data_IF_031099786472
#
_entry.id   IF_031099786472
#
_cell.length_a   1.000
_cell.length_b   1.000
_cell.length_c   1.000
_cell.angle_alpha   90.00
_cell.angle_beta   90.00
_cell.angle_gamma   90.00
#
_symmetry.space_group_name_H-M   'P 1'
#
loop_
_entity.id
_entity.type
_entity.pdbx_description
1 polymer ?
#
# COMPACT_ATOMS: atom_id res chain seq x y z
N UNK A 1 51.19 29.98 5.68
CA UNK A 1 49.72 30.13 6.30
C UNK A 1 49.31 28.81 6.17
N UNK A 2 48.33 28.92 7.32
CA UNK A 2 47.45 27.91 7.54
C UNK A 2 46.77 28.59 8.88
N UNK A 3 45.35 28.64 8.76
CA UNK A 3 44.72 29.44 9.28
C UNK A 3 43.66 28.78 9.96
N UNK A 4 43.56 28.28 11.62
CA UNK A 4 42.37 28.16 12.03
C UNK A 4 41.41 27.14 12.03
N UNK A 5 41.27 25.75 13.27
CA UNK A 5 39.94 25.78 14.05
C UNK A 5 39.01 26.50 13.75
N UNK A 6 37.72 25.46 13.24
CA UNK A 6 36.77 25.66 14.58
C UNK A 6 35.68 24.51 14.40
N UNK A 7 35.15 24.10 15.79
CA UNK A 7 33.93 23.39 16.22
C UNK A 7 32.66 23.38 15.04
N UNK A 8 32.31 21.98 15.32
CA UNK A 8 30.89 21.41 15.29
C UNK A 8 30.60 20.46 15.77
N UNK A 9 30.35 20.36 17.03
CA UNK A 9 29.59 19.58 17.60
C UNK A 9 27.95 19.81 16.88
N UNK A 10 27.46 18.86 16.34
CA UNK A 10 26.02 18.13 17.58
C UNK A 10 25.79 17.00 18.50
N UNK A 11 26.06 17.01 19.86
CA UNK A 11 24.96 16.31 20.44
C UNK A 11 24.26 15.75 20.16
N UNK A 12 23.76 14.71 20.23
CA UNK A 12 23.07 13.55 21.08
C UNK A 12 22.47 12.08 20.72
N UNK A 13 23.43 11.35 20.96
CA UNK A 13 22.63 9.84 21.00
C UNK A 13 21.84 9.38 22.11
N UNK A 14 20.60 9.72 21.35
CA UNK A 14 19.87 8.48 21.94
C UNK A 14 20.36 6.75 21.73
N UNK A 15 20.91 6.73 23.13
CA UNK A 15 20.76 5.32 23.86
C UNK A 15 19.24 4.79 24.18
N UNK A 16 18.76 4.01 23.87
CA UNK A 16 18.11 2.83 24.70
C UNK A 16 18.94 1.90 24.54
N UNK A 17 19.19 1.51 25.75
CA UNK A 17 19.61 -0.07 26.12
C UNK A 17 18.01 -0.68 26.44
N UNK A 18 17.52 -1.86 25.75
CA UNK A 18 18.57 -3.10 26.08
C UNK A 18 17.61 -4.44 24.91
N UNK A 19 18.64 -5.23 24.53
CA UNK A 19 18.52 -6.59 24.13
C UNK A 19 17.37 -6.55 23.18
N UNK A 20 18.32 -7.16 21.28
CA UNK A 20 17.49 -7.64 20.90
C UNK A 20 16.60 -7.34 19.71
N UNK A 21 17.48 -6.30 18.91
CA UNK A 21 16.77 -5.53 17.86
C UNK A 21 17.73 -4.43 17.01
N UNK A 22 17.17 -4.49 15.76
CA UNK A 22 18.05 -3.69 14.74
C UNK A 22 18.34 -2.31 15.18
N UNK A 23 19.60 -1.53 15.43
CA UNK A 23 20.12 -0.21 15.70
C UNK A 23 19.48 0.58 14.16
N UNK A 24 19.45 1.88 14.42
CA UNK A 24 20.17 2.59 13.33
C UNK A 24 21.28 3.46 13.36
N UNK A 25 21.73 3.33 12.88
CA UNK A 25 23.19 3.93 12.63
C UNK A 25 23.23 5.21 12.37
N UNK A 26 23.79 5.96 13.04
CA UNK A 26 24.45 7.53 12.41
C UNK A 26 25.53 7.58 11.92
N UNK A 27 25.69 7.72 10.52
CA UNK A 27 26.67 7.61 9.58
C UNK A 27 26.57 9.51 8.45
N UNK A 28 26.57 10.30 9.33
CA UNK A 28 26.42 11.63 8.82
C UNK A 28 27.70 12.36 7.70
N UNK A 29 28.65 11.25 7.75
CA UNK A 29 29.59 12.16 7.25
C UNK A 29 29.98 11.04 5.73
N UNK A 30 29.10 10.05 5.00
CA UNK A 30 28.86 9.08 3.90
C UNK A 30 28.06 9.57 3.00
N UNK A 31 28.53 9.72 2.04
CA UNK A 31 28.49 10.52 0.59
C UNK A 31 28.07 8.80 -0.27
N UNK A 32 27.20 8.74 -0.43
CA UNK A 32 26.64 7.41 -1.82
C UNK A 32 27.32 7.76 -2.87
N UNK A 33 28.19 7.09 -3.34
CA UNK A 33 27.85 6.63 -5.04
C UNK A 33 27.87 5.78 -5.19
N UNK A 34 26.65 5.33 -6.30
CA UNK A 34 26.14 4.10 -6.43
C UNK A 34 26.34 2.39 -6.16
N UNK A 35 26.03 1.82 -5.11
CA UNK A 35 26.95 0.78 -5.38
C UNK A 35 28.30 0.33 -4.15
N UNK A 36 28.39 0.70 -2.78
CA UNK A 36 29.88 0.18 -2.43
C UNK A 36 29.25 -1.18 -1.22
N UNK A 37 29.99 -2.00 -1.30
CA UNK A 37 30.08 -3.27 -0.26
C UNK A 37 30.10 -2.26 1.34
N UNK A 38 29.42 -2.68 2.06
CA UNK A 38 29.11 -2.30 3.43
C UNK A 38 30.53 -1.99 4.18
N UNK A 39 31.05 -1.26 4.65
CA UNK A 39 32.58 -1.52 5.27
C UNK A 39 32.34 -2.89 6.36
N UNK A 40 33.98 -3.52 6.92
CA UNK A 40 33.99 -4.81 7.14
C UNK A 40 33.84 -4.78 8.43
N UNK A 41 33.62 -3.41 9.01
CA UNK A 41 33.74 -2.55 10.61
C UNK A 41 32.19 -2.12 10.88
N UNK A 42 31.48 -1.99 9.84
CA UNK A 42 29.95 -1.65 10.48
C UNK A 42 29.13 -2.69 11.12
N UNK A 43 28.60 -2.95 11.74
CA UNK A 43 27.48 -3.65 12.96
C UNK A 43 26.24 -3.66 12.23
N UNK A 44 26.11 -4.20 11.19
CA UNK A 44 24.98 -3.95 10.60
C UNK A 44 24.44 -5.58 10.16
N UNK A 45 23.46 -5.92 10.17
CA UNK A 45 22.68 -7.09 9.56
C UNK A 45 21.72 -6.92 8.53
N UNK A 46 21.59 -7.88 7.85
CA UNK A 46 20.79 -8.12 6.70
C UNK A 46 19.38 -7.57 7.76
N UNK A 47 18.41 -6.58 6.38
CA UNK A 47 17.09 -6.24 6.37
C UNK A 47 17.32 -5.25 7.41
N UNK A 48 18.88 -4.31 8.11
CA UNK A 48 19.03 -3.02 8.95
C UNK A 48 18.03 -1.90 7.67
N UNK A 49 18.13 -0.88 7.96
CA UNK A 49 17.10 0.25 7.71
C UNK A 49 18.13 1.29 8.18
N UNK A 50 19.06 1.74 7.02
CA UNK A 50 20.38 2.96 7.18
C UNK A 50 19.67 4.44 7.06
N UNK A 51 19.35 5.32 7.49
CA UNK A 51 19.33 6.70 7.09
C UNK A 51 20.24 7.67 7.40
N UNK A 52 20.57 8.53 6.08
CA UNK A 52 21.46 9.74 6.25
C UNK A 52 21.20 11.10 6.85
N UNK A 53 19.28 10.90 6.70
CA UNK A 53 18.40 12.50 7.34
C UNK A 53 17.43 11.95 7.98
N UNK A 54 16.16 12.35 7.88
CA UNK A 54 14.94 12.25 8.55
C UNK A 54 14.63 10.82 7.02
N UNK A 55 14.19 9.82 8.03
CA UNK A 55 13.85 8.49 7.01
C UNK A 55 12.85 9.18 6.45
N UNK A 56 12.28 10.06 6.08
CA UNK A 56 11.06 10.67 5.51
C UNK A 56 11.74 11.15 3.55
N UNK A 57 13.50 10.92 3.81
CA UNK A 57 13.96 11.60 3.01
C UNK A 57 14.47 10.70 1.89
N UNK A 58 14.82 10.86 0.25
CA UNK A 58 15.44 9.67 -0.64
C UNK A 58 16.63 9.25 -0.36
N UNK A 59 17.28 9.45 0.45
CA UNK A 59 18.01 8.77 1.55
C UNK A 59 18.42 7.25 2.34
N UNK A 60 17.27 6.90 2.10
CA UNK A 60 17.13 5.64 3.26
C UNK A 60 17.82 4.68 2.38
N UNK A 61 18.70 3.31 3.02
CA UNK A 61 19.10 2.58 2.44
C UNK A 61 18.63 1.24 3.17
N UNK A 62 18.52 0.04 2.86
CA UNK A 62 18.44 -1.55 3.57
C UNK A 62 19.68 -2.23 3.29
N UNK A 63 20.24 -3.52 4.35
CA UNK A 63 20.87 -3.99 3.99
C UNK A 63 20.49 -5.11 3.51
N UNK A 64 21.00 -5.86 2.49
CA UNK A 64 20.31 -6.80 2.08
C UNK A 64 21.45 -7.66 2.61
N UNK A 65 21.00 -9.26 2.00
CA UNK A 65 21.68 -10.62 2.56
C UNK A 65 23.18 -10.77 2.20
N UNK A 66 23.07 -9.51 1.36
CA UNK A 66 25.04 -10.31 0.12
C UNK A 66 26.01 -8.78 1.23
N UNK A 67 24.96 -8.24 2.08
CA UNK A 67 25.56 -6.90 2.82
C UNK A 67 26.31 -5.84 1.39
N UNK A 68 24.83 -5.82 1.02
CA UNK A 68 24.98 -4.43 -0.10
C UNK A 68 24.01 -3.46 1.11
N UNK A 69 24.41 -2.41 -0.18
CA UNK A 69 23.19 -1.26 0.37
C UNK A 69 22.31 -1.16 -0.95
N UNK A 70 20.70 -1.09 -0.66
CA UNK A 70 19.56 -0.94 -1.67
C UNK A 70 19.08 -0.04 -1.02
N UNK A 71 19.02 1.13 -2.17
CA UNK A 71 18.09 2.27 -2.04
C UNK A 71 16.78 2.24 -1.70
N UNK A 72 16.39 2.80 -0.80
CA UNK A 72 14.20 3.06 -0.98
C UNK A 72 14.04 3.87 -2.26
N UNK A 73 13.07 2.69 -2.94
CA UNK A 73 12.74 3.75 -4.00
C UNK A 73 11.69 4.33 -3.74
N UNK A 74 10.99 5.20 -2.46
CA UNK A 74 9.89 5.63 -2.64
C UNK A 74 8.86 5.89 -3.64
N UNK A 75 8.11 4.84 -3.49
CA UNK A 75 6.87 4.69 -4.50
C UNK A 75 5.60 5.52 -3.81
N UNK A 76 5.65 6.00 -2.70
CA UNK A 76 4.77 6.50 -2.00
C UNK A 76 4.35 7.98 -2.46
N UNK A 77 5.78 8.54 -3.47
CA UNK A 77 5.18 10.01 -3.79
C UNK A 77 5.47 10.87 -2.76
N UNK A 78 5.83 10.64 -1.51
CA UNK A 78 5.40 11.00 -0.60
C UNK A 78 6.59 11.24 0.89
N UNK A 79 7.57 10.50 0.48
CA UNK A 79 8.56 10.35 1.32
C UNK A 79 8.40 9.52 2.15
N UNK A 80 7.51 8.30 2.17
CA UNK A 80 7.42 7.94 3.31
C UNK A 80 8.40 6.16 2.89
N UNK A 81 8.42 5.23 3.75
CA UNK A 81 9.23 4.36 4.01
C UNK A 81 8.35 3.00 3.19
N UNK A 82 9.17 2.40 1.79
CA UNK A 82 8.39 1.68 1.42
C UNK A 82 10.00 0.42 1.43
N UNK A 83 9.09 -1.03 2.22
CA UNK A 83 10.05 -1.89 2.22
C UNK A 83 9.96 -2.85 1.40
N UNK A 84 10.80 -2.91 0.42
CA UNK A 84 11.53 -3.99 -0.74
C UNK A 84 11.07 -5.29 -0.38
N UNK A 85 10.55 -6.04 -1.62
CA UNK A 85 10.21 -7.66 -1.52
C UNK A 85 11.75 -8.14 -0.95
N UNK A 86 12.88 -7.83 -1.53
CA UNK A 86 14.29 -8.53 -1.68
C UNK A 86 14.62 -8.43 0.36
N UNK A 87 14.35 -7.69 0.83
CA UNK A 87 14.41 -7.18 2.51
C UNK A 87 13.11 -8.11 3.45
N UNK A 88 12.10 -7.86 3.08
CA UNK A 88 11.00 -7.98 3.39
C UNK A 88 11.09 -9.90 3.86
N UNK A 89 11.46 -10.73 3.08
CA UNK A 89 11.56 -11.93 2.59
C UNK A 89 12.70 -12.95 3.48
N UNK A 90 13.61 -11.95 4.23
CA UNK A 90 14.22 -12.33 5.07
C UNK A 90 13.70 -12.46 6.40
N UNK A 91 12.47 -12.21 6.76
CA UNK A 91 11.87 -12.39 7.63
C UNK A 91 10.54 -13.03 7.48
N UNK A 92 9.69 -14.22 8.68
CA UNK A 92 8.51 -14.87 9.01
C UNK A 92 7.77 -13.98 8.55
N UNK A 93 7.87 -12.93 9.29
CA UNK A 93 6.47 -11.67 9.19
C UNK A 93 7.33 -10.70 9.13
N UNK A 94 7.12 -10.31 8.02
CA UNK A 94 7.72 -8.22 7.86
C UNK A 94 7.07 -7.47 8.68
N UNK A 95 5.69 -7.70 8.52
CA UNK A 95 5.22 -6.36 9.60
C UNK A 95 5.58 -6.78 11.04
N UNK A 96 5.95 -7.73 11.83
CA UNK A 96 6.25 -7.71 12.74
C UNK A 96 7.74 -7.56 13.10
N UNK A 97 8.31 -7.49 12.37
CA UNK A 97 9.98 -7.08 12.23
C UNK A 97 9.75 -5.85 12.57
N UNK A 98 9.37 -4.93 11.46
CA UNK A 98 9.12 -3.54 11.52
C UNK A 98 8.34 -3.07 11.90
N UNK A 99 7.92 -2.97 12.90
CA UNK A 99 6.84 -2.72 13.69
C UNK A 99 7.70 -2.75 14.95
N UNK A 100 8.80 -3.89 15.46
CA UNK A 100 9.26 -4.12 16.50
C UNK A 100 10.68 -2.91 16.32
N UNK A 101 11.51 -2.65 15.02
CA UNK A 101 12.18 -1.78 14.69
C UNK A 101 11.98 -0.47 14.40
N UNK A 102 10.78 -0.19 14.47
CA UNK A 102 10.11 1.11 14.16
C UNK A 102 9.35 1.69 15.14
N UNK A 103 9.07 1.13 16.50
CA UNK A 103 7.93 1.24 17.67
C UNK A 103 7.69 2.49 17.60
N UNK A 104 8.64 3.84 17.50
CA UNK A 104 8.06 5.06 17.40
C UNK A 104 7.88 5.69 16.50
N UNK A 105 7.31 5.04 14.84
CA UNK A 105 7.82 5.96 13.81
C UNK A 105 7.08 4.45 12.88
N UNK A 106 6.30 3.88 13.88
CA UNK A 106 4.98 3.18 12.62
C UNK A 106 4.40 3.68 11.47
N UNK A 107 4.08 5.35 11.92
CA UNK A 107 3.22 5.60 10.97
C UNK A 107 3.79 6.37 10.04
N UNK A 108 4.58 5.44 9.27
CA UNK A 108 6.22 5.84 8.79
C UNK A 108 6.30 5.16 7.35
N UNK A 109 5.43 3.91 7.57
CA UNK A 109 5.98 2.72 6.79
C UNK A 109 4.76 2.86 6.12
N UNK A 110 4.72 3.70 4.99
CA UNK A 110 3.56 3.53 3.85
C UNK A 110 3.20 2.35 2.98
N UNK A 111 3.99 1.25 3.29
CA UNK A 111 4.26 0.50 1.94
C UNK A 111 5.40 -0.88 2.75
N UNK A 112 4.97 -2.01 2.55
CA UNK A 112 5.56 -3.28 2.74
C UNK A 112 5.42 -4.12 1.41
N UNK A 113 6.46 -4.52 0.93
CA UNK A 113 6.01 -5.53 -0.51
C UNK A 113 6.27 -6.71 0.27
N UNK A 114 5.25 -7.68 0.34
CA UNK A 114 5.23 -9.00 0.84
C UNK A 114 5.63 -10.44 -0.19
N UNK A 115 6.04 -11.44 0.54
CA UNK A 115 6.32 -12.56 -0.25
C UNK A 115 5.30 -12.90 0.19
N UNK A 116 4.77 -14.33 -0.98
CA UNK A 116 3.69 -14.98 -0.57
C UNK A 116 3.61 -15.84 -0.03
N UNK A 117 4.64 -16.02 0.48
CA UNK A 117 5.24 -17.08 2.11
C UNK A 117 4.61 -16.37 4.00
N UNK A 118 4.92 -14.96 3.40
CA UNK A 118 4.70 -14.05 4.45
C UNK A 118 3.87 -14.52 5.69
N UNK A 119 4.24 -14.27 6.88
CA UNK A 119 3.18 -14.93 7.87
C UNK A 119 1.91 -13.47 8.36
N UNK A 120 2.15 -12.69 7.52
CA UNK A 120 1.21 -11.43 7.56
C UNK A 120 -0.16 -11.81 7.33
N UNK A 121 -0.03 -12.61 6.12
CA UNK A 121 -1.70 -13.69 5.35
C UNK A 121 -2.23 -14.28 6.32
N UNK A 122 -1.65 -14.93 7.38
CA UNK A 122 -1.84 -15.77 8.28
C UNK A 122 -2.23 -14.72 9.56
N UNK A 123 -1.63 -13.98 10.02
CA UNK A 123 -2.25 -12.81 10.84
C UNK A 123 -2.97 -12.51 11.06
N UNK A 124 -3.40 -11.64 10.05
CA UNK A 124 -4.26 -10.70 8.92
C UNK A 124 -5.00 -10.64 8.19
N UNK A 125 -5.29 -12.06 7.95
CA UNK A 125 -6.41 -12.25 6.81
C UNK A 125 -6.70 -13.96 6.86
N UNK A 126 -6.33 -14.78 8.59
CA UNK A 126 -6.80 -15.96 8.85
C UNK A 126 -6.06 -16.96 8.56
N UNK A 127 -5.28 -16.92 7.12
CA UNK A 127 -4.71 -18.13 7.16
C UNK A 127 -3.68 -18.17 5.91
N UNK A 128 -2.82 -18.81 6.11
CA UNK A 128 -1.46 -18.69 5.23
C UNK A 128 -1.82 -18.99 4.00
N UNK A 129 -1.59 -18.02 2.82
CA UNK A 129 -1.94 -17.70 1.28
C UNK A 129 -1.90 -19.90 0.46
N UNK A 130 -2.72 -19.98 -0.03
CA UNK A 130 -2.73 -21.64 -0.66
C UNK A 130 -0.74 -21.79 -1.37
N UNK A 131 -0.61 -22.95 -1.30
CA UNK A 131 0.60 -23.44 -2.22
C UNK A 131 0.29 -22.92 -4.12
N UNK A 132 -0.37 -23.17 -4.61
CA UNK A 132 -0.88 -22.66 -5.30
C UNK A 132 -0.72 -21.17 -5.77
N UNK A 133 -0.90 -20.35 -5.47
CA UNK A 133 -0.67 -19.22 -4.93
C UNK A 133 0.82 -18.82 -4.57
N UNK A 134 1.28 -19.10 -3.88
CA UNK A 134 2.74 -19.08 -3.57
C UNK A 134 3.98 -18.98 -4.39
N UNK A 135 3.06 -20.23 -5.46
CA UNK A 135 4.23 -21.18 -6.60
C UNK A 135 4.28 -19.64 -7.94
N UNK A 136 3.57 -18.97 -8.03
CA UNK A 136 2.97 -17.60 -8.55
C UNK A 136 4.08 -16.43 -8.22
N UNK A 137 4.37 -16.42 -9.72
CA UNK A 137 5.51 -15.29 -9.87
C UNK A 137 5.08 -13.29 -10.59
N UNK A 138 3.90 -14.20 -11.15
CA UNK A 138 2.94 -12.87 -11.69
C UNK A 138 2.09 -12.01 -10.58
N UNK A 139 2.53 -11.99 -9.68
CA UNK A 139 1.16 -11.78 -8.40
C UNK A 139 2.51 -10.93 -7.59
N UNK A 140 2.20 -9.41 -7.51
CA UNK A 140 3.17 -8.84 -6.02
C UNK A 140 1.90 -8.32 -5.02
N UNK A 141 2.16 -8.23 -4.03
CA UNK A 141 1.48 -7.76 -2.61
C UNK A 141 2.15 -6.97 -2.28
N UNK A 142 1.52 -5.57 -1.97
CA UNK A 142 1.99 -4.86 -1.14
C UNK A 142 0.71 -4.36 0.50
N UNK A 143 1.42 -4.56 1.28
CA UNK A 143 0.72 -3.80 2.73
C UNK A 143 0.79 -2.55 2.82
N UNK A 144 -0.29 -1.74 3.31
CA UNK A 144 0.15 -0.34 3.87
C UNK A 144 -0.56 -0.65 5.66
N UNK A 145 0.34 -0.37 6.19
CA UNK A 145 -0.19 -0.26 7.88
C UNK A 145 -0.60 0.59 8.61
N UNK A 146 -0.76 2.22 7.56
CA UNK A 146 -1.51 2.98 8.21
C UNK A 146 -3.07 2.51 7.86
N UNK A 147 -3.34 2.18 6.59
CA UNK A 147 -4.76 2.09 6.54
C UNK A 147 -5.42 0.53 6.36
N UNK A 148 -4.25 -0.46 7.41
CA UNK A 148 -4.41 -1.92 7.55
C UNK A 148 -4.93 -2.25 5.72
N UNK A 149 -4.52 -1.99 4.76
CA UNK A 149 -5.13 -2.28 3.42
C UNK A 149 -3.96 -3.04 2.61
N UNK A 150 -4.42 -4.45 2.30
CA UNK A 150 -3.87 -5.13 1.34
C UNK A 150 -3.54 -4.74 -0.09
N UNK A 151 -2.86 -4.44 -1.03
CA UNK A 151 -2.78 -4.25 -2.47
C UNK A 151 -2.39 -5.53 -3.34
N UNK A 152 -2.92 -6.05 -4.01
CA UNK A 152 -2.40 -6.86 -4.72
C UNK A 152 -2.30 -6.62 -6.44
N UNK A 153 -1.31 -6.79 -7.38
CA UNK A 153 -1.02 -6.78 -8.40
C UNK A 153 -0.98 -8.32 -8.86
N UNK A 154 -1.91 -8.47 -10.57
CA UNK A 154 -1.85 -9.69 -10.48
C UNK A 154 -1.79 -9.25 -12.06
N UNK A 155 -0.68 -9.85 -13.08
CA UNK A 155 -0.13 -9.04 -14.24
C UNK A 155 -0.42 -7.94 -14.78
N UNK A 156 0.30 -7.07 -13.99
CA UNK A 156 0.58 -5.93 -14.08
C UNK A 156 -0.61 -4.93 -13.72
N UNK A 157 -2.01 -5.58 -13.28
CA UNK A 157 -3.34 -4.74 -13.10
C UNK A 157 -3.26 -4.41 -11.66
N UNK A 158 -3.31 -3.62 -10.93
CA UNK A 158 -3.19 -3.42 -9.16
C UNK A 158 -4.72 -3.23 -9.08
N UNK A 159 -5.09 -3.93 -7.90
CA UNK A 159 -6.26 -4.39 -7.20
C UNK A 159 -6.89 -2.95 -6.33
N UNK A 160 -8.24 -2.37 -6.16
CA UNK A 160 -7.91 -1.67 -5.04
C UNK A 160 -7.95 -2.38 -4.01
N UNK A 161 -7.43 -1.40 -2.64
CA UNK A 161 -7.13 -1.87 -1.47
C UNK A 161 -7.93 -2.26 -0.52
N UNK A 162 -8.04 -3.37 -0.12
CA UNK A 162 -8.31 -4.33 0.52
C UNK A 162 -8.21 -4.48 1.94
N UNK A 163 -9.12 -3.76 2.84
CA UNK A 163 -9.08 -3.83 4.25
C UNK A 163 -8.82 -5.51 4.85
N UNK A 164 -7.56 -5.56 5.52
CA UNK A 164 -7.46 -6.46 6.35
C UNK A 164 -8.62 -6.72 7.75
N UNK A 165 -9.43 -5.77 8.12
CA UNK A 165 -10.82 -6.35 8.81
C UNK A 165 -11.66 -6.66 7.93
N UNK A 166 -11.70 -6.45 6.72
CA UNK A 166 -12.73 -6.96 5.91
C UNK A 166 -12.82 -8.33 5.14
N UNK A 167 -11.29 -8.43 4.57
CA UNK A 167 -11.22 -9.80 4.02
C UNK A 167 -10.27 -10.65 5.01
N UNK A 168 -10.29 -12.29 4.24
CA UNK A 168 -10.12 -13.53 4.37
C UNK A 168 -9.05 -13.72 3.46
N UNK A 169 -8.76 -14.80 3.38
CA UNK A 169 -7.54 -15.43 2.75
C UNK A 169 -8.30 -15.95 1.36
N UNK A 170 -9.14 -16.58 1.73
CA UNK A 170 -10.17 -16.81 0.65
C UNK A 170 -10.87 -15.81 -0.91
N UNK A 171 -10.93 -14.62 0.10
CA UNK A 171 -11.66 -13.64 -0.79
C UNK A 171 -10.06 -12.94 -1.63
N UNK A 172 -8.61 -13.15 -1.32
CA UNK A 172 -7.42 -12.76 -1.64
C UNK A 172 -7.64 -13.89 -2.82
N UNK A 173 -7.42 -15.22 -2.62
CA UNK A 173 -7.80 -16.23 -3.29
C UNK A 173 -8.87 -16.03 -4.35
N UNK A 174 -10.06 -15.33 -4.33
CA UNK A 174 -10.75 -15.34 -5.19
C UNK A 174 -10.71 -14.10 -6.18
N UNK A 175 -9.83 -13.10 -5.63
CA UNK A 175 -9.31 -12.39 -6.20
C UNK A 175 -8.49 -12.40 -7.36
N UNK A 176 -7.54 -13.17 -7.01
CA UNK A 176 -6.44 -13.54 -8.07
C UNK A 176 -6.95 -14.53 -8.90
N UNK A 177 -7.59 -15.43 -8.43
CA UNK A 177 -8.28 -16.33 -9.45
C UNK A 177 -9.10 -16.11 -10.83
N UNK A 178 -9.78 -14.68 -10.42
CA UNK A 178 -10.86 -13.65 -11.31
C UNK A 178 -9.95 -12.92 -11.92
N UNK A 179 -8.86 -12.41 -11.93
CA UNK A 179 -8.01 -11.64 -12.05
C UNK A 179 -8.07 -11.52 -13.77
N UNK A 180 -8.03 -12.45 -14.58
CA UNK A 180 -7.94 -12.64 -15.27
C UNK A 180 -9.72 -12.90 -16.43
N UNK A 181 -10.72 -12.97 -15.59
CA UNK A 181 -11.91 -12.55 -15.73
C UNK A 181 -12.14 -11.83 -16.80
N UNK A 182 -13.07 -12.01 -17.53
CA UNK A 182 -13.67 -11.06 -18.54
C UNK A 182 -14.46 -9.64 -17.29
N UNK A 183 -13.43 -8.69 -17.52
CA UNK A 183 -14.40 -7.56 -17.26
C UNK A 183 -15.44 -7.04 -17.82
N UNK A 184 -16.52 -6.43 -16.53
CA UNK A 184 -17.37 -5.26 -17.38
C UNK A 184 -17.94 -4.42 -16.58
N UNK A 185 -18.50 -3.21 -16.97
CA UNK A 185 -18.47 -2.19 -16.65
C UNK A 185 -19.41 -1.37 -16.80
N UNK A 186 -20.11 -0.61 -15.73
CA UNK A 186 -21.12 0.34 -15.67
C UNK A 186 -21.20 1.25 -14.91
N UNK A 187 -21.69 2.61 -15.38
CA UNK A 187 -21.44 4.32 -14.93
C UNK A 187 -22.52 4.76 -14.04
N UNK A 188 -23.05 4.73 -13.05
CA UNK A 188 -23.93 5.43 -12.00
C UNK A 188 -23.69 7.26 -12.20
N UNK A 189 -24.07 7.75 -13.01
CA UNK A 189 -24.44 9.08 -13.31
C UNK A 189 -25.20 9.53 -12.22
N UNK A 190 -25.35 10.83 -11.38
CA UNK A 190 -25.89 11.23 -10.61
C UNK A 190 -25.49 12.62 -11.23
N UNK A 191 -27.25 13.40 -10.99
CA UNK A 191 -27.30 14.71 -10.80
C UNK A 191 -28.25 15.32 -10.10
N UNK A 192 -27.94 15.43 -8.91
CA UNK A 192 -28.58 16.14 -7.67
C UNK A 192 -29.04 17.63 -6.84
N UNK A 193 -29.84 17.55 -7.12
CA UNK A 193 -30.24 19.40 -7.17
C UNK A 193 -31.49 18.94 -5.55
N UNK A 194 -30.84 20.85 -5.21
CA UNK A 194 -31.30 21.42 -3.78
C UNK A 194 -30.63 20.70 -2.42
N UNK A 195 -30.23 21.81 -1.96
CA UNK A 195 -29.66 21.71 -0.51
C UNK A 195 -29.79 20.11 0.13
N UNK A 196 -30.98 20.48 0.42
CA UNK A 196 -31.08 18.87 1.17
C UNK A 196 -30.81 17.87 1.00
N UNK A 197 -31.21 17.56 -0.73
CA UNK A 197 -30.42 16.39 -1.23
C UNK A 197 -29.17 16.31 -0.83
N UNK A 198 -28.49 17.49 -1.65
CA UNK A 198 -27.09 17.53 -1.39
C UNK A 198 -26.16 17.38 -0.28
N UNK A 199 -26.71 17.61 0.80
CA UNK A 199 -26.31 17.36 2.76
C UNK A 199 -26.36 16.01 2.45
N UNK A 200 -27.84 15.30 2.17
CA UNK A 200 -27.61 13.82 2.18
C UNK A 200 -27.05 12.96 1.25
N UNK A 201 -26.56 13.26 0.24
CA UNK A 201 -25.48 12.32 -0.81
C UNK A 201 -24.31 11.68 -0.24
N UNK A 202 -24.38 10.72 -0.41
CA UNK A 202 -23.10 9.83 0.20
C UNK A 202 -21.98 10.39 -0.09
N UNK A 203 -20.89 10.82 0.71
CA UNK A 203 -19.29 11.24 0.36
C UNK A 203 -18.63 9.91 0.17
N UNK A 204 -19.18 8.77 1.02
CA UNK A 204 -18.18 7.46 1.11
C UNK A 204 -18.89 6.51 -0.48
N UNK A 205 -17.97 5.72 -0.91
CA UNK A 205 -18.29 4.43 -1.84
C UNK A 205 -18.85 3.53 -1.41
N UNK A 206 -19.50 2.36 -2.02
CA UNK A 206 -20.56 1.33 -1.61
C UNK A 206 -19.02 0.29 -0.77
N UNK A 207 -19.94 -0.05 0.11
CA UNK A 207 -18.61 -1.33 0.89
C UNK A 207 -18.67 -2.77 0.38
N UNK A 208 -19.96 -2.96 0.18
CA UNK A 208 -20.35 -4.22 -0.19
C UNK A 208 -20.22 -4.85 -1.95
N UNK A 209 -18.98 -4.00 -2.44
CA UNK A 209 -18.96 -4.61 -3.71
C UNK A 209 -18.32 -5.90 -3.74
N UNK A 210 -18.67 -6.86 -5.00
CA UNK A 210 -17.90 -8.13 -4.77
C UNK A 210 -16.62 -7.96 -5.19
N UNK A 211 -15.91 -9.22 -4.98
CA UNK A 211 -14.30 -9.31 -5.08
C UNK A 211 -13.97 -8.76 -5.98
N UNK A 212 -12.85 -8.54 -6.66
CA UNK A 212 -12.70 -7.68 -7.94
C UNK A 212 -13.43 -6.25 -7.83
N UNK A 213 -14.57 -6.40 -7.81
CA UNK A 213 -15.04 -4.93 -8.23
C UNK A 213 -14.45 -3.62 -7.75
N UNK A 214 -14.11 -2.69 -8.75
CA UNK A 214 -13.40 -1.22 -7.98
C UNK A 214 -14.77 -0.08 -8.32
N UNK A 215 -14.54 1.19 -7.72
CA UNK A 215 -15.29 2.15 -8.52
C UNK A 215 -14.51 3.65 -8.52
N UNK A 216 -14.85 4.35 -9.05
CA UNK A 216 -13.45 5.23 -9.48
C UNK A 216 -14.22 5.99 -10.43
N UNK A 217 -14.19 7.77 -9.97
CA UNK A 217 -14.27 8.71 -10.38
C UNK A 217 -14.39 9.17 -12.00
N UNK A 218 -15.71 8.76 -12.86
CA UNK A 218 -15.75 8.82 -13.83
C UNK A 218 -16.02 10.47 -14.55
N UNK A 219 -15.44 11.34 -15.13
CA UNK A 219 -15.39 12.26 -15.84
C UNK A 219 -15.02 13.55 -14.64
N UNK A 220 -15.36 14.49 -15.03
CA UNK A 220 -15.28 15.78 -14.50
C UNK A 220 -16.54 15.83 -13.18
N UNK A 221 -16.20 16.09 -11.82
CA UNK A 221 -17.22 16.28 -10.78
C UNK A 221 -17.27 17.78 -10.73
N UNK A 222 -18.73 18.14 -10.05
CA UNK A 222 -18.97 19.58 -9.68
C UNK A 222 -19.81 19.42 -8.17
N UNK A 223 -19.15 19.78 -7.29
CA UNK A 223 -20.09 19.42 -5.48
C UNK A 223 -20.55 21.30 -5.57
N UNK A 224 -21.35 21.96 -5.15
CA UNK A 224 -21.97 22.91 -4.94
C UNK A 224 -23.01 23.19 -3.32
N UNK A 225 -23.45 23.63 -3.10
CA UNK A 225 -24.37 23.75 -2.09
C UNK A 225 -26.05 23.32 -2.02
N UNK A 226 -26.08 23.65 -3.44
CA UNK A 226 -27.18 23.34 -4.42
C UNK A 226 -27.63 22.33 -5.20
N UNK A 227 -26.35 22.09 -5.81
CA UNK A 227 -26.29 20.84 -7.11
C UNK A 227 -24.42 19.83 -6.67
N UNK A 228 -24.49 18.90 -7.16
CA UNK A 228 -23.93 17.68 -7.06
C UNK A 228 -24.13 17.13 -8.52
N UNK A 229 -23.09 16.65 -9.52
CA UNK A 229 -23.01 16.12 -10.32
C UNK A 229 -22.16 15.45 -10.40
N UNK A 230 -21.84 14.30 -11.50
CA UNK A 230 -20.47 13.13 -11.86
C UNK A 230 -21.42 11.69 -12.13
N UNK A 231 -20.13 10.95 -12.49
CA UNK A 231 -20.61 9.92 -12.73
C UNK A 231 -19.30 9.01 -11.66
N UNK A 232 -19.66 7.98 -11.20
CA UNK A 232 -19.20 6.67 -10.82
C UNK A 232 -19.13 5.91 -11.68
N UNK A 233 -18.07 5.60 -11.87
CA UNK A 233 -17.68 4.24 -13.01
C UNK A 233 -17.27 2.99 -12.25
N UNK A 234 -17.81 1.79 -12.10
CA UNK A 234 -17.74 0.43 -11.70
C UNK A 234 -17.52 -0.38 -12.51
N UNK A 235 -16.22 -1.19 -12.31
CA UNK A 235 -16.04 -2.34 -12.87
C UNK A 235 -15.46 -3.34 -12.25
N UNK A 236 -15.46 -4.55 -12.93
CA UNK A 236 -15.19 -5.94 -12.41
C UNK A 236 -15.37 -7.08 -12.84
N UNK A 237 -15.48 -8.50 -12.43
CA UNK A 237 -15.49 -9.50 -13.05
C UNK A 237 -16.90 -10.03 -13.50
N UNK A 238 -16.93 -9.59 -14.61
CA UNK A 238 -18.25 -10.53 -15.62
C UNK A 238 -19.16 -11.40 -14.58
N UNK A 239 -18.89 -12.18 -13.99
CA UNK A 239 -19.92 -13.31 -13.43
C UNK A 239 -20.02 -12.62 -12.16
N UNK A 240 -19.83 -11.76 -11.50
CA UNK A 240 -20.36 -10.70 -10.36
C UNK A 240 -21.14 -9.68 -10.42
N UNK A 241 -21.42 -9.69 -11.88
CA UNK A 241 -22.09 -8.00 -12.41
C UNK A 241 -23.64 -7.82 -11.91
N UNK A 242 -24.28 -8.85 -11.70
CA UNK A 242 -25.61 -8.76 -11.17
C UNK A 242 -25.43 -8.13 -9.58
N UNK A 243 -24.51 -8.72 -9.12
CA UNK A 243 -24.19 -8.64 -7.29
C UNK A 243 -23.72 -7.34 -7.64
N UNK A 244 -23.20 -7.23 -8.11
CA UNK A 244 -22.14 -5.68 -8.00
C UNK A 244 -23.24 -4.27 -8.33
N UNK A 245 -24.30 -4.81 -9.01
CA UNK A 245 -25.22 -3.78 -9.67
C UNK A 245 -26.46 -3.51 -8.59
N UNK A 246 -27.08 -4.69 -7.77
CA UNK A 246 -27.49 -4.23 -6.70
C UNK A 246 -26.80 -3.79 -6.24
N UNK A 247 -25.80 -3.76 -5.49
CA UNK A 247 -25.13 -2.91 -4.46
C UNK A 247 -25.13 -1.55 -4.94
N UNK A 248 -24.55 -1.38 -6.23
CA UNK A 248 -24.99 0.29 -6.16
C UNK A 248 -26.51 0.73 -6.50
N UNK A 249 -27.42 0.15 -6.75
CA UNK A 249 -28.99 0.13 -6.66
C UNK A 249 -29.42 0.51 -5.41
N UNK A 250 -28.97 -0.66 -4.44
CA UNK A 250 -29.26 -0.06 -3.26
C UNK A 250 -28.44 1.28 -2.45
N UNK A 251 -27.19 0.73 -2.74
CA UNK A 251 -26.58 2.28 -2.38
C UNK A 251 -27.14 4.01 -2.86
N UNK A 252 -27.26 3.93 -3.91
CA UNK A 252 -27.92 5.35 -4.59
C UNK A 252 -29.27 5.43 -4.35
N UNK A 253 -30.08 4.03 -3.53
CA UNK A 253 -31.72 3.91 -3.15
C UNK A 253 -31.78 5.18 -2.65
N UNK A 254 -33.16 6.21 -3.09
CA UNK A 254 -33.74 7.36 -3.13
C UNK A 254 -32.62 8.99 -3.44
N UNK A 255 -31.82 8.34 -4.89
CA UNK A 255 -31.09 9.66 -5.24
C UNK A 255 -31.51 9.92 -6.82
N UNK A 256 -31.52 10.92 -7.50
CA UNK A 256 -31.93 11.02 -8.53
C UNK A 256 -30.21 10.54 -9.46
N UNK A 257 -30.11 9.07 -9.66
CA UNK A 257 -28.86 8.59 -10.43
C UNK A 257 -29.52 7.68 -11.93
N UNK A 258 -28.78 7.39 -12.41
CA UNK A 258 -28.98 6.64 -13.69
C UNK A 258 -28.09 5.96 -14.01
N UNK A 259 -28.08 4.67 -14.08
CA UNK A 259 -27.20 3.16 -14.25
C UNK A 259 -26.99 2.65 -15.37
N UNK A 260 -26.05 2.82 -16.02
CA UNK A 260 -26.16 2.22 -17.77
C UNK A 260 -24.93 1.94 -17.78
N UNK A 261 -25.02 0.51 -18.42
CA UNK A 261 -23.96 -0.97 -18.69
C UNK A 261 -22.81 0.00 -20.34
N UNK A 262 -21.76 -0.14 -19.66
CA UNK A 262 -20.42 0.10 -20.80
C UNK A 262 -20.51 -0.90 -21.98
N UNK A 263 -21.33 -0.90 -23.52
CA UNK A 263 -21.01 -1.41 -24.01
C UNK A 263 -19.46 -1.63 -24.72
N UNK A 264 -18.95 -2.94 -24.80
CA UNK A 264 -17.50 -3.35 -25.21
C UNK A 264 -17.35 -2.55 -26.39
N UNK A 265 -16.30 -2.17 -26.32
CA UNK A 265 -16.15 -1.42 -27.84
C UNK A 265 -15.27 -1.95 -28.45
N UNK A 266 -15.85 -2.80 -29.36
CA UNK A 266 -15.66 -3.42 -30.46
C UNK A 266 -14.53 -3.24 -31.33
#
# INVERSE_FOLDING_TARGET
>A
MSFFDLANNPTTAIKSKSSEGSQAIDISNFRPKNKKPIGVDWDVNPGDILSWSDYRATNVYFVTDKRLLRKNRDTSGSGFLTIPLSITRLFPSALQHYASVLESESDLISAIELAPTDGIFAEKFGSPLPDTIRQRTDISFVYNPMDESLYITVNGEESDGYSSTEIKTEDIVDYINSANDKKVAFIVNYDIKGKESCEKWPTLLPKDLPIGWRCNQHGGTSYGEDCIQGAWRFEGPEKAKEKAHAVAERFYDGFNVSITWETESS
#
